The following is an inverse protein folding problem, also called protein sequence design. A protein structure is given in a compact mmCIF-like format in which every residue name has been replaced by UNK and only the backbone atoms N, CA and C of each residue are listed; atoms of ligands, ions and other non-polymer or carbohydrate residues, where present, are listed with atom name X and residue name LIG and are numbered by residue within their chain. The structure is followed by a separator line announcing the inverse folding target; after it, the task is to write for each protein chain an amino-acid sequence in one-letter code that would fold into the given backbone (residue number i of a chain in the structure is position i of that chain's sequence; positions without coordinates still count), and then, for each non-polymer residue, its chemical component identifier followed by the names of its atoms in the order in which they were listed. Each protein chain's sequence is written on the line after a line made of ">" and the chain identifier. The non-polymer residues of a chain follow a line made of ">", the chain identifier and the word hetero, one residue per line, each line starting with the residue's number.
data_IF_646584646265
#
_entry.id   IF_646584646265
#
_cell.length_a   1.000
_cell.length_b   1.000
_cell.length_c   1.000
_cell.angle_alpha   90.00
_cell.angle_beta   90.00
_cell.angle_gamma   90.00
#
_symmetry.space_group_name_H-M   'P 1'
#
loop_
_entity.id
_entity.type
_entity.pdbx_description
1 polymer ?
#
# COMPACT_ATOMS: atom_id res chain seq x y z
N UNK A 1 -15.96 15.37 -3.18
CA UNK A 1 -14.80 14.59 -2.63
C UNK A 1 -14.15 12.96 -3.74
N UNK A 2 -14.98 11.73 -3.70
CA UNK A 2 -14.93 10.87 -4.18
C UNK A 2 -14.37 11.03 -5.94
N UNK A 3 -15.07 12.13 -6.51
CA UNK A 3 -14.59 12.38 -7.95
C UNK A 3 -12.73 13.13 -8.03
N UNK A 4 -12.51 14.06 -6.84
CA UNK A 4 -11.44 14.76 -6.93
C UNK A 4 -10.65 13.81 -6.49
N UNK A 5 -10.67 12.60 -6.23
CA UNK A 5 -9.56 11.63 -5.62
C UNK A 5 -9.10 10.97 -6.73
N UNK A 6 -10.55 10.58 -7.49
CA UNK A 6 -10.46 9.69 -8.57
C UNK A 6 -9.70 10.32 -10.03
N UNK A 7 -10.19 11.75 -9.99
CA UNK A 7 -9.03 12.62 -10.89
C UNK A 7 -7.42 12.96 -10.69
N UNK A 8 -7.52 12.63 -9.38
CA UNK A 8 -6.36 12.66 -9.22
C UNK A 8 -5.20 11.10 -9.27
N UNK A 9 -6.02 9.97 -9.13
CA UNK A 9 -5.38 8.96 -9.53
C UNK A 9 -5.36 9.03 -11.03
N UNK A 10 -6.14 9.37 -11.31
CA UNK A 10 -6.09 9.32 -13.45
C UNK A 10 -5.17 10.40 -13.71
N UNK A 11 -5.29 11.59 -13.06
CA UNK A 11 -4.22 12.53 -13.47
C UNK A 11 -2.28 11.67 -13.54
N UNK A 12 -2.46 11.44 -12.16
CA UNK A 12 -1.27 10.01 -11.77
C UNK A 12 -0.99 9.48 -12.96
N UNK A 13 -2.04 8.67 -13.47
CA UNK A 13 -1.98 7.60 -14.92
C UNK A 13 -1.34 8.29 -16.20
N UNK A 14 -1.81 9.29 -15.97
CA UNK A 14 -1.26 10.11 -17.27
C UNK A 14 -0.20 11.22 -17.20
N UNK A 15 0.64 11.10 -16.29
CA UNK A 15 1.79 11.83 -16.35
C UNK A 15 2.58 11.07 -16.83
N UNK A 16 3.78 11.49 -16.85
CA UNK A 16 5.18 11.33 -17.52
C UNK A 16 5.63 9.84 -16.93
N UNK A 17 6.07 9.00 -17.96
CA UNK A 17 6.26 7.48 -17.58
C UNK A 17 7.68 7.57 -16.78
N UNK A 18 8.46 8.31 -16.80
CA UNK A 18 9.78 8.41 -15.85
C UNK A 18 9.35 9.17 -14.43
N UNK A 19 8.30 9.18 -14.14
CA UNK A 19 8.07 9.57 -12.41
C UNK A 19 7.40 8.39 -11.64
N UNK A 20 8.38 8.23 -10.60
CA UNK A 20 7.71 7.74 -9.21
C UNK A 20 6.71 8.29 -8.73
N UNK A 21 5.15 7.92 -8.56
CA UNK A 21 4.10 8.79 -7.83
C UNK A 21 4.03 7.83 -6.77
N UNK A 22 3.99 8.14 -5.73
CA UNK A 22 3.59 7.58 -4.11
C UNK A 22 2.27 8.39 -3.58
N UNK A 23 1.40 7.42 -3.36
CA UNK A 23 0.45 7.77 -2.49
C UNK A 23 0.43 7.46 -1.02
N UNK A 24 0.24 8.09 -0.72
CA UNK A 24 0.12 7.60 1.15
C UNK A 24 -1.28 7.55 1.74
N UNK A 25 -1.88 6.80 2.61
CA UNK A 25 -3.07 6.59 3.49
C UNK A 25 -2.93 6.18 4.29
N UNK A 26 -3.88 6.21 5.30
CA UNK A 26 -4.29 5.59 6.16
C UNK A 26 -4.59 4.38 6.07
N UNK A 27 -4.86 3.40 6.93
CA UNK A 27 -5.48 2.24 6.98
C UNK A 27 -6.59 2.47 8.03
N UNK A 28 -7.66 1.35 7.59
CA UNK A 28 -8.41 1.11 8.61
C UNK A 28 -8.52 -0.56 8.44
N UNK A 29 -9.20 -0.77 10.01
CA UNK A 29 -9.02 -2.50 9.97
C UNK A 29 -11.10 -2.70 9.85
N UNK A 30 -10.74 -3.69 9.00
CA UNK A 30 -12.50 -4.02 8.89
C UNK A 30 -12.08 -5.82 9.03
N UNK A 31 -13.04 -6.27 9.58
CA UNK A 31 -13.03 -7.56 10.03
C UNK A 31 -14.11 -8.18 9.05
N UNK A 32 -13.78 -8.85 7.81
CA UNK A 32 -14.01 -10.02 7.18
C UNK A 32 -14.62 -11.50 7.56
N UNK A 33 -15.96 -11.40 7.71
CA UNK A 33 -16.93 -12.87 8.17
C UNK A 33 -16.07 -14.02 7.30
N UNK A 34 -15.29 -15.04 8.52
CA UNK A 34 -14.46 -16.38 8.12
C UNK A 34 -12.99 -15.66 8.04
N UNK A 35 -12.54 -14.25 7.53
CA UNK A 35 -11.02 -14.31 7.33
C UNK A 35 -10.46 -13.73 8.19
N UNK A 36 -11.44 -13.03 9.42
CA UNK A 36 -10.63 -12.39 10.68
C UNK A 36 -9.98 -11.07 10.12
N UNK A 37 -9.80 -10.15 11.02
CA UNK A 37 -8.85 -8.80 10.94
C UNK A 37 -8.46 -8.68 9.37
N UNK A 38 -8.89 -7.64 8.99
CA UNK A 38 -7.54 -7.57 7.34
C UNK A 38 -7.60 -5.74 7.34
N UNK A 39 -6.51 -5.06 6.71
CA UNK A 39 -6.33 -4.17 6.58
C UNK A 39 -6.77 -4.00 5.10
N UNK A 40 -7.82 -2.48 5.31
CA UNK A 40 -8.44 -1.58 4.16
C UNK A 40 -7.64 -0.37 3.64
N UNK A 41 -7.46 0.39 2.59
CA UNK A 41 -7.36 1.98 2.43
C UNK A 41 -8.43 2.82 3.21
N UNK A 42 -8.90 3.31 4.12
CA UNK A 42 -8.99 4.37 5.06
C UNK A 42 -9.29 5.52 3.47
N UNK A 43 -10.61 5.39 3.22
CA UNK A 43 -11.75 6.71 2.38
C UNK A 43 -12.96 7.14 3.08
N UNK A 44 -12.83 8.18 2.76
CA UNK A 44 -13.81 9.05 3.55
C UNK A 44 -15.29 9.39 2.97
N UNK A 45 -16.46 8.37 3.29
CA UNK A 45 -17.25 8.60 3.07
C UNK A 45 -18.13 7.05 2.21
N UNK A 46 -19.32 6.55 2.86
CA UNK A 46 -19.55 5.31 2.29
C UNK A 46 -19.62 4.42 0.74
N UNK A 47 -19.94 5.85 0.12
CA UNK A 47 -21.08 6.02 -1.44
C UNK A 47 -19.22 6.03 -2.10
N UNK A 48 -18.33 6.31 -1.59
CA UNK A 48 -16.64 6.50 -2.52
C UNK A 48 -16.35 5.49 -2.47
N UNK A 49 -16.49 4.40 -1.37
CA UNK A 49 -15.55 3.04 -0.88
C UNK A 49 -16.76 1.96 -2.26
N UNK A 50 -18.02 2.12 -2.19
CA UNK A 50 -18.91 1.60 -2.96
C UNK A 50 -18.75 1.39 -4.41
N UNK A 51 -18.57 2.42 -4.84
CA UNK A 51 -18.18 2.94 -6.29
C UNK A 51 -16.35 3.21 -6.89
N UNK A 52 -15.54 2.92 -5.85
CA UNK A 52 -14.03 3.22 -6.38
C UNK A 52 -13.13 2.59 -5.25
N UNK A 53 -12.38 1.46 -5.90
CA UNK A 53 -11.32 1.41 -4.81
C UNK A 53 -10.06 1.75 -5.37
N UNK A 54 -9.22 2.15 -4.67
CA UNK A 54 -8.12 2.70 -5.52
C UNK A 54 -6.93 1.80 -5.37
N UNK A 55 -7.32 0.85 -4.52
CA UNK A 55 -5.95 -0.75 -4.85
C UNK A 55 -6.29 -0.98 -6.53
N UNK A 56 -7.18 -0.50 -7.30
CA UNK A 56 -7.55 -0.91 -8.80
C UNK A 56 -6.64 -0.12 -9.74
N UNK A 57 -6.67 0.60 -9.04
CA UNK A 57 -5.70 1.60 -9.62
C UNK A 57 -4.13 2.16 -9.48
N UNK A 58 -3.45 1.49 -8.68
CA UNK A 58 -2.12 1.25 -7.94
C UNK A 58 -1.42 -0.02 -8.32
N UNK A 59 -0.31 0.10 -8.90
CA UNK A 59 0.93 -0.69 -9.28
C UNK A 59 1.61 -1.86 -8.45
N UNK A 60 1.72 -0.83 -6.93
CA UNK A 60 2.36 -1.39 -5.48
C UNK A 60 1.59 -0.96 -4.52
N UNK A 61 1.41 -1.94 -3.69
CA UNK A 61 0.59 -1.50 -2.26
C UNK A 61 1.08 -2.11 -1.38
N UNK A 62 1.48 -1.62 -0.26
CA UNK A 62 2.78 -1.74 0.89
C UNK A 62 1.78 -1.30 2.28
N UNK A 63 1.93 -2.48 2.56
CA UNK A 63 1.14 -1.93 4.12
C UNK A 63 2.56 -2.10 5.14
N UNK A 64 2.34 -0.92 6.63
CA UNK A 64 3.27 -0.73 7.09
C UNK A 64 2.87 -1.95 8.04
N UNK A 65 4.07 -2.45 9.06
CA UNK A 65 3.68 -3.46 9.76
C UNK A 65 4.54 -3.31 10.89
N UNK A 66 3.76 -3.13 12.07
CA UNK A 66 4.91 -2.62 13.44
C UNK A 66 4.96 -3.60 14.30
N UNK A 67 6.41 -3.97 14.81
CA UNK A 67 6.64 -4.81 15.81
C UNK A 67 7.00 -4.43 16.81
N UNK A 68 6.47 -3.88 17.73
CA UNK A 68 6.74 -3.62 19.00
C UNK A 68 7.47 -4.80 20.29
N UNK A 69 8.98 -4.05 20.31
CA UNK A 69 9.86 -5.20 21.65
C UNK A 69 9.84 -4.25 22.69
N UNK A 70 8.69 -5.33 23.78
CA UNK A 70 8.80 -4.37 25.06
C UNK A 70 9.77 -4.54 26.25
N UNK A 71 10.63 -5.30 25.75
CA UNK A 71 12.12 -4.99 26.45
C UNK A 71 12.97 -4.49 26.22
N UNK A 72 13.55 -4.37 24.35
CA UNK A 72 13.62 -3.03 24.06
C UNK A 72 13.11 -1.62 24.40
N UNK A 73 11.65 -1.97 24.52
CA UNK A 73 11.48 -0.33 23.95
C UNK A 73 11.48 0.45 22.72
N UNK A 74 11.54 -0.90 21.75
CA UNK A 74 11.42 -0.24 20.62
C UNK A 74 10.51 -0.64 19.75
N UNK A 75 9.81 0.13 18.54
CA UNK A 75 9.15 -0.36 17.70
C UNK A 75 10.27 -0.57 16.16
N UNK A 76 10.38 -1.64 15.63
CA UNK A 76 10.13 -1.83 14.44
C UNK A 76 9.54 -1.90 13.15
N UNK A 77 9.68 -0.99 11.85
CA UNK A 77 8.75 -1.17 10.63
C UNK A 77 9.15 -1.22 9.76
N UNK A 78 8.52 -2.06 9.34
CA UNK A 78 8.62 -2.80 7.58
C UNK A 78 7.40 -2.50 6.94
N UNK A 79 7.61 -3.08 5.68
CA UNK A 79 6.56 -2.55 4.15
C UNK A 79 6.32 -3.92 4.33
N UNK A 80 5.07 -4.56 4.54
CA UNK A 80 4.47 -5.76 3.87
C UNK A 80 4.16 -5.80 2.43
N UNK A 81 4.83 -6.15 1.48
CA UNK A 81 5.17 -6.31 0.06
C UNK A 81 3.83 -7.60 -0.54
N UNK A 82 3.37 -8.36 -0.01
CA UNK A 82 2.49 -9.41 -0.40
C UNK A 82 1.35 -9.69 0.47
N UNK A 83 0.18 -10.21 -0.18
CA UNK A 83 -0.80 -10.18 0.76
C UNK A 83 -0.53 -11.68 1.52
N UNK A 84 -1.01 -11.01 2.65
CA UNK A 84 -0.89 -11.73 4.05
C UNK A 84 -1.95 -12.08 4.43
N UNK A 85 -2.15 -12.92 5.91
CA UNK A 85 -3.55 -12.79 6.52
C UNK A 85 -4.23 -11.82 7.00
N UNK A 86 -3.40 -10.33 7.13
CA UNK A 86 -3.65 -9.58 7.75
C UNK A 86 -3.71 -7.93 6.50
N UNK A 87 -2.36 -7.83 5.76
CA UNK A 87 -2.13 -7.13 5.04
C UNK A 87 -2.06 -7.45 3.70
N UNK A 88 -3.67 -6.99 2.80
CA UNK A 88 -3.44 -7.09 1.57
C UNK A 88 -2.36 -6.44 0.85
N UNK A 89 -1.31 -6.42 1.17
CA UNK A 89 0.08 -6.03 0.11
C UNK A 89 0.27 -6.48 -1.61
N UNK A 90 0.58 -5.84 -2.10
CA UNK A 90 0.45 -6.22 -3.46
C UNK A 90 1.54 -5.38 -4.52
N UNK A 91 2.33 -6.52 -4.63
CA UNK A 91 3.88 -6.06 -5.79
C UNK A 91 3.76 -6.92 -6.45
N UNK A 92 4.03 -6.45 -7.77
CA UNK A 92 4.57 -7.11 -8.94
C UNK A 92 5.78 -8.46 -8.55
N UNK A 93 5.51 -9.92 -8.58
CA UNK A 93 6.38 -10.99 -8.29
C UNK A 93 7.50 -10.10 -9.18
N UNK A 94 9.04 -11.09 -8.16
CA UNK A 94 10.52 -10.97 -8.57
C UNK A 94 10.75 -9.44 -7.84
N UNK A 95 9.91 -8.33 -7.75
CA UNK A 95 10.29 -7.14 -7.55
C UNK A 95 10.83 -7.18 -6.05
N UNK A 96 10.54 -7.89 -5.13
CA UNK A 96 11.50 -7.58 -3.83
C UNK A 96 11.63 -9.32 -3.66
N UNK A 97 12.80 -9.27 -2.72
CA UNK A 97 13.12 -10.75 -2.61
C UNK A 97 12.35 -11.03 -1.35
N UNK A 98 12.17 -10.53 -0.30
CA UNK A 98 11.11 -10.43 1.39
C UNK A 98 9.67 -10.30 1.08
N UNK A 99 9.41 -10.90 1.63
CA UNK A 99 7.30 -10.13 2.14
C UNK A 99 7.45 -8.99 3.13
N UNK A 100 8.94 -8.76 3.99
CA UNK A 100 8.79 -7.81 4.92
C UNK A 100 10.00 -7.15 4.71
N UNK A 101 10.27 -5.78 3.86
CA UNK A 101 10.99 -4.95 3.98
C UNK A 101 11.73 -3.77 4.15
N UNK A 102 12.59 -2.80 4.46
CA UNK A 102 12.77 -1.71 5.16
C UNK A 102 11.41 -0.74 5.18
N UNK A 103 10.85 0.11 5.82
CA UNK A 103 10.28 1.14 6.07
C UNK A 103 11.23 2.54 5.39
N UNK A 104 11.23 2.00 3.69
CA UNK A 104 12.00 3.42 3.46
C UNK A 104 11.59 3.41 2.17
N UNK A 105 11.45 4.24 1.35
CA UNK A 105 10.66 4.54 -0.04
C UNK A 105 11.90 4.86 -0.85
N UNK A 106 13.36 5.49 -0.49
CA UNK A 106 13.89 5.20 -1.47
C UNK A 106 14.54 3.88 -1.57
N UNK A 107 14.55 2.86 -0.65
CA UNK A 107 14.73 1.67 -1.30
C UNK A 107 13.68 1.23 -2.09
N UNK A 108 12.43 1.47 -1.86
CA UNK A 108 11.03 0.82 -2.84
C UNK A 108 11.33 1.83 -4.47
N UNK A 109 11.54 2.32 -4.60
CA UNK A 109 11.48 3.59 -5.49
C UNK A 109 13.30 2.71 -6.30
N UNK A 110 14.10 2.50 -5.61
CA UNK A 110 15.40 1.73 -6.13
C UNK A 110 14.81 0.61 -6.89
N UNK A 111 13.88 -0.02 -6.12
CA UNK A 111 13.45 -1.54 -6.11
C UNK A 111 12.47 -1.29 -7.80
N UNK A 112 12.18 -0.44 -7.70
CA UNK A 112 10.79 -0.40 -8.80
C UNK A 112 11.39 -0.24 -9.81
N UNK A 113 12.24 1.11 -9.96
CA UNK A 113 13.30 1.55 -11.39
C UNK A 113 14.08 0.36 -11.55
N UNK A 114 14.68 -0.66 -10.90
CA UNK A 114 15.39 -1.60 -11.15
C UNK A 114 14.41 -2.70 -11.76
N UNK A 115 13.16 -2.69 -11.21
CA UNK A 115 12.20 -4.06 -11.96
C UNK A 115 11.28 -3.80 -13.23
N UNK A 116 11.08 -2.39 -13.40
CA UNK A 116 10.70 -1.60 -14.39
C UNK A 116 11.39 -1.06 -15.31
N UNK A 117 12.97 -1.19 -15.60
CA UNK A 117 14.21 -0.60 -16.79
C UNK A 117 13.76 -1.85 -17.38
#
# INVERSE_FOLDING_TARGET
>A
MANHFFQIMQAAKNCREDLNIVFMFHENMEMKDGYGITKEIKLGGKMIKEKFSPEENLTCILYTKVNYDPVAKKADYTFVTNTTDTHPGKSPMGMFDDIEIPNDLDFVINKANEYYA
#
